data_IF_990071400000
#
_entry.id   IF_990071400000
#
_cell.length_a   1.000
_cell.length_b   1.000
_cell.length_c   1.000
_cell.angle_alpha   90.00
_cell.angle_beta   90.00
_cell.angle_gamma   90.00
#
_symmetry.space_group_name_H-M   'P 1'
#
loop_
_entity.id
_entity.type
_entity.pdbx_description
1 polymer ?
#
# COMPACT_ATOMS: atom_id res chain seq x y z
N UNK A 1 16.41 -14.52 5.43
CA UNK A 1 16.82 -13.44 4.64
C UNK A 1 15.34 -13.04 3.23
N UNK A 2 14.47 -12.57 3.81
CA UNK A 2 13.68 -11.97 2.91
C UNK A 2 14.04 -11.97 1.60
N UNK A 3 13.56 -12.76 0.51
CA UNK A 3 13.79 -12.44 -0.44
C UNK A 3 13.24 -11.73 -1.92
N UNK A 4 12.13 -11.57 -0.89
CA UNK A 4 11.39 -10.39 -2.19
C UNK A 4 12.04 -9.01 -2.29
N UNK A 5 11.53 -8.72 -3.40
CA UNK A 5 12.36 -7.48 -4.08
C UNK A 5 10.94 -6.76 -5.07
N UNK A 6 10.30 -5.62 -4.46
CA UNK A 6 8.98 -5.34 -5.35
C UNK A 6 9.45 -4.70 -6.45
N UNK A 7 10.55 -4.09 -6.99
CA UNK A 7 11.04 -3.95 -8.07
C UNK A 7 10.38 -4.39 -9.57
N UNK A 8 10.33 -6.31 -8.95
CA UNK A 8 9.93 -7.20 -9.68
C UNK A 8 8.30 -7.13 -10.22
N UNK A 9 7.53 -6.46 -9.37
CA UNK A 9 6.47 -5.97 -9.10
C UNK A 9 5.43 -4.46 -9.45
N UNK A 10 6.91 -3.36 -9.34
CA UNK A 10 6.44 -2.29 -9.25
C UNK A 10 5.56 -1.91 -10.43
N UNK A 11 4.29 -1.11 -9.92
CA UNK A 11 2.96 -0.82 -10.46
C UNK A 11 2.48 -1.65 -11.49
N UNK A 12 2.32 -3.09 -11.01
CA UNK A 12 1.20 -4.16 -11.28
C UNK A 12 -0.45 -3.73 -10.83
N UNK A 13 -0.96 -4.50 -10.83
CA UNK A 13 -2.52 -4.09 -11.03
C UNK A 13 -3.03 -4.59 -8.87
N UNK A 14 -2.13 -4.79 -8.33
CA UNK A 14 -1.96 -4.74 -6.95
C UNK A 14 -1.89 -3.65 -6.51
N UNK A 15 -0.50 -2.76 -6.74
CA UNK A 15 -0.01 -1.73 -6.82
C UNK A 15 -0.78 -0.42 -6.92
N UNK A 16 -1.92 -0.67 -8.25
CA UNK A 16 -2.66 0.73 -8.34
C UNK A 16 -3.73 0.35 -7.55
N UNK A 17 -4.56 -1.01 -7.37
CA UNK A 17 -5.50 -0.99 -6.27
C UNK A 17 -5.17 0.07 -4.91
N UNK A 18 -3.80 -0.96 -4.19
CA UNK A 18 -3.08 -0.34 -2.78
C UNK A 18 -3.11 1.12 -2.97
N UNK A 19 -2.19 1.84 -4.29
CA UNK A 19 -1.98 3.33 -3.72
C UNK A 19 -3.00 4.40 -4.38
N UNK A 20 -4.29 3.90 -4.87
CA UNK A 20 -5.38 4.57 -5.36
C UNK A 20 -6.05 4.63 -3.73
N UNK A 21 -6.02 3.51 -3.13
CA UNK A 21 -7.35 3.76 -2.08
C UNK A 21 -5.56 4.93 -1.11
N UNK A 22 -4.85 4.12 -0.69
CA UNK A 22 -4.00 5.05 -0.08
C UNK A 22 -3.66 6.42 -0.47
N UNK A 23 -3.59 6.97 -1.89
CA UNK A 23 -3.48 8.54 -1.98
C UNK A 23 -5.14 9.23 -1.97
N UNK A 24 -6.13 8.66 -1.74
CA UNK A 24 -7.50 9.14 -1.61
C UNK A 24 -7.51 9.04 -0.11
N UNK A 25 -7.23 7.84 0.66
CA UNK A 25 -7.11 8.56 1.80
C UNK A 25 -6.42 9.76 2.56
N UNK A 26 -4.94 9.73 2.20
CA UNK A 26 -4.24 11.19 2.54
C UNK A 26 -4.40 12.19 2.17
N UNK A 27 -5.44 12.29 0.62
CA UNK A 27 -5.97 13.23 0.38
C UNK A 27 -7.09 13.99 0.88
N UNK A 28 -8.10 12.98 1.42
CA UNK A 28 -9.30 13.26 2.68
C UNK A 28 -8.52 13.59 3.77
N UNK A 29 -7.30 13.33 4.46
CA UNK A 29 -6.69 13.53 5.59
C UNK A 29 -5.87 14.99 5.47
N UNK A 30 -5.50 15.53 4.22
CA UNK A 30 -4.87 16.88 4.54
C UNK A 30 -6.00 17.88 4.00
N UNK A 31 -7.21 18.07 4.19
CA UNK A 31 -8.02 18.72 3.83
C UNK A 31 -8.39 19.27 5.31
N UNK A 32 -8.04 18.62 6.32
CA UNK A 32 -8.13 19.20 7.93
C UNK A 32 -6.83 19.67 7.99
N UNK A 33 -6.93 21.41 8.46
CA UNK A 33 -5.64 22.10 8.81
C UNK A 33 -5.40 21.92 10.71
N UNK A 34 -4.78 20.97 10.34
CA UNK A 34 -4.16 19.91 11.25
C UNK A 34 -2.82 18.61 11.05
N UNK A 35 -1.66 19.01 11.38
CA UNK A 35 -1.00 17.79 11.15
C UNK A 35 -1.46 16.13 11.63
N UNK A 36 -0.88 15.34 11.01
CA UNK A 36 -1.80 14.50 10.82
C UNK A 36 -0.06 13.58 11.28
N UNK A 37 -0.26 12.15 11.37
CA UNK A 37 1.29 10.91 11.49
C UNK A 37 0.71 10.07 10.64
N UNK A 38 2.09 9.72 8.90
CA UNK A 38 1.28 9.18 8.62
C UNK A 38 2.55 7.60 8.79
N UNK A 39 2.33 6.58 8.95
CA UNK A 39 2.99 5.36 9.41
C UNK A 39 3.26 4.35 8.89
N UNK A 40 3.93 3.93 8.09
CA UNK A 40 4.48 2.08 7.47
C UNK A 40 5.47 1.45 7.64
N UNK A 41 5.16 0.35 7.65
CA UNK A 41 5.46 -0.47 8.51
C UNK A 41 6.26 -1.86 7.44
N UNK A 42 6.28 -1.48 5.90
CA UNK A 42 7.17 -2.30 5.05
C UNK A 42 7.26 -1.06 3.44
N UNK A 43 7.86 -0.60 3.73
CA UNK A 43 8.48 0.93 2.87
C UNK A 43 8.67 0.78 1.49
N UNK A 44 9.90 -0.70 1.50
CA UNK A 44 10.39 -1.17 0.92
C UNK A 44 11.64 0.52 0.12
N UNK A 45 11.87 0.26 -1.27
CA UNK A 45 13.16 1.54 -1.67
C UNK A 45 11.95 2.62 -1.77
N UNK A 46 11.03 2.71 -1.42
CA UNK A 46 10.13 4.16 -2.17
C UNK A 46 10.40 4.71 -3.75
N UNK A 47 11.30 4.63 -4.33
CA UNK A 47 11.11 4.51 -5.81
C UNK A 47 11.48 3.55 -6.73
N UNK A 48 10.76 3.32 -7.90
CA UNK A 48 10.75 1.88 -8.84
C UNK A 48 11.12 2.53 -10.42
N UNK A 49 12.19 2.17 -10.80
CA UNK A 49 12.51 2.41 -12.55
C UNK A 49 12.06 1.47 -12.94
N UNK A 50 10.72 1.38 -13.51
CA UNK A 50 9.81 0.76 -14.41
C UNK A 50 10.50 -0.24 -15.87
N UNK A 51 11.84 1.03 -16.51
CA UNK A 51 12.26 0.57 -17.45
C UNK A 51 13.76 -0.70 -16.77
N UNK A 52 13.83 -0.80 -15.53
CA UNK A 52 15.18 -1.53 -15.47
C UNK A 52 14.67 -2.88 -15.82
N UNK A 53 16.07 -3.62 -15.50
CA UNK A 53 15.65 -5.07 -16.02
C UNK A 53 15.07 -5.82 -15.31
N UNK A 54 15.01 -5.55 -14.19
CA UNK A 54 14.07 -6.78 -13.13
C UNK A 54 12.37 -6.27 -13.51
N UNK A 55 12.30 -5.33 -13.78
CA UNK A 55 10.61 -4.53 -14.16
C UNK A 55 10.62 -5.41 -15.30
N UNK A 56 10.76 -5.64 -16.33
CA UNK A 56 11.18 -5.89 -17.35
C UNK A 56 10.87 -6.97 -17.81
N UNK A 57 11.63 -8.23 -16.61
CA UNK A 57 11.73 -9.78 -16.84
C UNK A 57 10.16 -10.23 -16.70
N UNK A 58 8.89 -9.70 -15.47
CA UNK A 58 7.70 -9.20 -15.53
C UNK A 58 6.82 -9.02 -16.15
N UNK A 59 6.90 -7.79 -16.80
CA UNK A 59 5.93 -7.44 -17.79
C UNK A 59 4.49 -6.45 -17.01
N UNK A 60 4.76 -7.06 -15.30
CA UNK A 60 3.58 -6.65 -14.68
C UNK A 60 3.31 -5.22 -14.47
N UNK A 61 4.16 -4.15 -14.49
CA UNK A 61 3.88 -2.72 -14.95
C UNK A 61 3.26 -2.33 -16.47
N UNK A 62 3.04 -2.94 -17.21
CA UNK A 62 2.86 -3.02 -18.69
C UNK A 62 0.82 -3.32 -18.62
N UNK A 63 1.17 -4.32 -17.89
CA UNK A 63 -0.09 -5.13 -17.32
C UNK A 63 -1.10 -4.65 -16.25
N UNK A 64 -0.13 -3.69 -15.71
CA UNK A 64 -1.01 -2.72 -14.79
C UNK A 64 -0.94 -1.32 -14.63
N UNK A 65 -0.44 -0.17 -14.16
CA UNK A 65 -0.47 0.76 -13.89
C UNK A 65 -0.51 1.78 -15.55
N UNK A 66 0.99 1.13 -16.75
CA UNK A 66 0.64 1.56 -17.79
C UNK A 66 -0.68 1.22 -18.88
N UNK A 67 -1.54 -0.23 -18.69
CA UNK A 67 -2.36 -0.55 -19.10
C UNK A 67 -3.36 0.87 -18.43
N UNK A 68 -3.67 0.95 -17.54
CA UNK A 68 -4.70 1.67 -17.07
C UNK A 68 -4.26 3.24 -17.23
N UNK A 69 -3.22 3.65 -17.77
CA UNK A 69 -3.02 5.17 -17.94
C UNK A 69 -3.75 5.10 -19.47
N UNK A 70 -3.47 4.20 -19.93
CA UNK A 70 -3.83 4.24 -21.87
C UNK A 70 -5.88 3.73 -21.44
N UNK A 71 -6.09 2.91 -20.59
CA UNK A 71 -7.46 2.90 -20.64
C UNK A 71 -8.16 4.57 -19.40
N UNK A 72 -7.55 5.00 -19.48
CA UNK A 72 -7.93 6.57 -18.77
C UNK A 72 -8.82 6.03 -17.62
N UNK A 73 -8.39 5.42 -16.68
CA UNK A 73 -9.40 4.79 -15.22
C UNK A 73 -9.28 5.84 -14.56
N UNK A 74 -8.49 7.02 -14.12
CA UNK A 74 -8.45 8.05 -13.41
C UNK A 74 -7.98 9.55 -13.99
N UNK A 75 -8.84 9.69 -13.97
CA UNK A 75 -8.45 11.62 -13.90
C UNK A 75 -7.07 12.11 -13.91
N UNK A 76 -6.53 13.68 -14.07
CA UNK A 76 -5.32 13.56 -14.03
C UNK A 76 -5.31 14.64 -12.48
N UNK A 77 -6.33 14.42 -12.15
CA UNK A 77 -6.50 15.79 -10.86
C UNK A 77 -6.21 14.53 -9.58
N UNK A 78 -7.19 13.27 -9.98
CA UNK A 78 -6.65 12.25 -8.90
C UNK A 78 -5.58 12.11 -8.34
N UNK A 79 -5.61 12.09 -6.79
CA UNK A 79 -4.30 12.13 -6.07
C UNK A 79 -3.37 11.22 -6.00
N UNK A 80 -3.98 10.01 -6.33
CA UNK A 80 -3.02 8.79 -6.84
C UNK A 80 -2.06 9.56 -8.27
N UNK A 81 -2.67 10.41 -9.46
CA UNK A 81 -2.06 10.54 -10.35
C UNK A 81 -1.61 12.37 -10.39
N UNK A 82 -1.40 12.68 -9.35
CA UNK A 82 -1.11 13.78 -9.07
C UNK A 82 0.28 13.54 -8.42
N UNK A 83 0.35 12.15 -7.06
CA UNK A 83 1.76 11.74 -6.80
C UNK A 83 2.58 10.55 -7.34
N UNK A 84 1.74 10.37 -8.93
CA UNK A 84 2.70 9.97 -9.77
C UNK A 84 3.43 10.67 -10.95
N UNK A 85 2.64 11.96 -10.84
CA UNK A 85 2.83 12.64 -12.37
C UNK A 85 3.86 13.79 -11.62
N UNK A 86 4.21 14.11 -10.06
CA UNK A 86 5.46 14.57 -9.17
C UNK A 86 6.24 13.85 -9.12
N UNK A 87 6.39 12.34 -8.99
CA UNK A 87 7.31 11.93 -8.87
C UNK A 87 7.98 11.06 -10.35
N UNK A 88 7.21 11.71 -11.55
CA UNK A 88 7.66 11.64 -12.69
C UNK A 88 8.42 12.34 -13.33
N UNK A 89 7.90 13.85 -13.03
CA UNK A 89 8.27 15.04 -13.25
C UNK A 89 10.24 14.92 -12.79
N UNK A 90 10.02 15.04 -11.30
CA UNK A 90 11.47 14.96 -10.56
C UNK A 90 12.27 13.38 -10.84
N UNK A 91 11.63 12.48 -11.44
CA UNK A 91 12.54 11.19 -11.60
C UNK A 91 12.77 10.71 -12.83
N UNK A 92 11.68 11.56 -13.78
CA UNK A 92 11.82 10.82 -15.03
C UNK A 92 10.35 10.00 -15.34
N UNK A 93 9.82 9.73 -16.65
CA UNK A 93 8.71 9.40 -17.54
C UNK A 93 8.55 7.91 -16.98
N UNK A 94 9.91 7.09 -16.59
CA UNK A 94 9.54 5.52 -16.18
C UNK A 94 9.46 5.62 -14.53
N UNK A 95 9.41 6.37 -14.31
CA UNK A 95 9.49 6.42 -12.69
C UNK A 95 8.31 5.90 -11.82
N UNK A 96 8.24 5.19 -10.99
CA UNK A 96 6.72 4.59 -10.21
C UNK A 96 7.09 5.00 -8.65
N UNK A 97 6.35 5.54 -8.68
CA UNK A 97 6.44 5.77 -6.61
C UNK A 97 5.65 4.44 -6.09
N UNK A 98 6.52 3.84 -5.10
CA UNK A 98 5.66 3.04 -3.75
C UNK A 98 5.03 3.94 -2.98
N UNK A 99 4.58 3.11 -2.04
CA UNK A 99 3.56 3.89 -0.95
C UNK A 99 4.24 5.01 -0.20
N UNK A 100 5.82 5.18 0.23
CA UNK A 100 6.65 6.10 1.03
C UNK A 100 6.21 7.02 0.24
N UNK A 101 6.77 7.11 -1.56
CA UNK A 101 6.81 8.61 -2.39
C UNK A 101 5.34 9.23 -2.60
N UNK A 102 4.14 8.02 -2.46
CA UNK A 102 2.96 8.79 -2.72
C UNK A 102 2.61 9.26 -1.53
N UNK A 103 2.58 8.84 -0.26
CA UNK A 103 2.51 9.58 0.98
C UNK A 103 3.28 10.87 0.81
N UNK A 104 4.62 10.88 0.54
CA UNK A 104 5.06 12.14 1.27
C UNK A 104 5.44 13.30 -0.35
N UNK A 105 4.43 12.69 -0.98
CA UNK A 105 3.96 13.81 -2.15
C UNK A 105 2.61 14.62 -2.02
N UNK A 106 2.07 13.60 -1.20
CA UNK A 106 0.65 14.18 -0.66
C UNK A 106 0.22 15.15 0.52
N UNK A 107 1.63 14.80 1.33
CA UNK A 107 1.44 14.91 2.58
C UNK A 107 1.76 16.60 2.52
N UNK A 108 1.74 17.29 3.63
CA UNK A 108 1.95 18.44 4.18
C UNK A 108 2.94 18.76 4.50
N UNK A 109 4.13 19.75 4.35
CA UNK A 109 5.22 20.40 5.70
C UNK A 109 4.57 20.04 7.38
N UNK A 110 3.57 20.27 7.61
CA UNK A 110 3.19 20.29 8.76
C UNK A 110 3.34 18.33 9.24
N UNK A 111 2.58 17.70 8.34
CA UNK A 111 2.66 16.60 8.53
C UNK A 111 3.30 15.80 8.58
N UNK A 112 3.57 14.04 9.81
CA UNK A 112 5.00 13.90 9.97
C UNK A 112 5.10 12.41 9.03
N UNK A 113 6.25 12.18 9.00
CA UNK A 113 6.41 10.76 8.16
C UNK A 113 7.18 9.69 8.46
N UNK A 114 6.75 8.78 9.27
CA UNK A 114 7.61 7.56 9.85
C UNK A 114 7.62 6.03 8.83
N UNK A 115 8.39 5.43 8.69
CA UNK A 115 8.53 4.16 7.54
C UNK A 115 9.68 3.38 8.31
N UNK A 116 9.16 2.31 8.01
CA UNK A 116 9.94 0.80 8.48
C UNK A 116 10.23 0.23 7.28
N UNK A 117 11.61 -0.26 7.10
CA UNK A 117 12.11 -1.35 6.23
C UNK A 117 13.03 -1.66 6.92
N UNK A 118 13.37 -3.07 6.58
CA UNK A 118 14.16 -4.83 7.23
C UNK A 118 14.95 -4.64 6.23
N UNK A 119 14.35 -5.06 5.34
CA UNK A 119 16.31 -5.18 4.09
C UNK A 119 16.69 -4.22 3.86
N UNK A 120 18.13 -4.94 4.43
CA UNK A 120 19.17 -3.50 4.38
C UNK A 120 19.66 -2.27 3.08
N UNK A 121 19.48 -3.25 1.81
CA UNK A 121 19.97 -2.56 0.31
C UNK A 121 18.24 -1.82 0.25
N UNK A 122 17.03 -2.12 0.44
CA UNK A 122 15.78 -1.29 0.30
C UNK A 122 15.74 0.05 1.56
N UNK A 123 16.10 -0.47 2.64
CA UNK A 123 16.41 0.45 3.58
C UNK A 123 17.20 1.81 3.05
N UNK A 124 18.52 1.40 2.68
CA UNK A 124 19.54 2.47 1.90
C UNK A 124 18.93 3.19 0.90
N UNK A 125 18.14 2.48 -0.32
CA UNK A 125 17.81 3.00 -1.26
C UNK A 125 16.21 4.36 -1.36
N UNK A 126 15.40 3.52 -0.19
CA UNK A 126 14.16 4.23 0.99
C UNK A 126 15.17 5.69 1.64
N UNK A 127 16.32 6.06 2.48
CA UNK A 127 16.91 6.95 2.76
C UNK A 127 17.19 7.87 1.44
N UNK A 128 17.87 7.03 0.33
CA UNK A 128 18.47 8.58 -0.81
C UNK A 128 17.01 8.67 -1.63
N UNK A 129 15.96 7.74 -1.65
CA UNK A 129 15.06 8.55 -2.44
C UNK A 129 14.00 9.42 -1.76
N UNK A 130 13.43 9.38 -0.19
CA UNK A 130 12.78 10.26 0.56
C UNK A 130 13.59 11.03 1.05
N UNK A 131 14.62 11.78 0.83
CA UNK A 131 15.66 12.70 1.51
C UNK A 131 15.61 14.54 1.65
N UNK A 132 14.67 14.24 0.53
CA UNK A 132 13.84 15.29 0.20
C UNK A 132 12.50 15.68 0.85
N UNK A 133 11.97 14.80 1.18
CA UNK A 133 10.64 14.69 1.84
C UNK A 133 10.95 14.94 3.35
N UNK A 134 11.88 14.46 3.69
CA UNK A 134 11.85 14.12 5.46
C UNK A 134 11.58 13.09 5.84
N UNK A 135 11.24 12.88 7.23
CA UNK A 135 10.51 11.84 8.09
C UNK A 135 11.52 11.38 8.56
N UNK A 136 10.72 10.09 9.34
CA UNK A 136 11.83 8.99 10.50
C UNK A 136 11.98 7.88 10.03
N UNK A 137 12.86 7.29 9.40
CA UNK A 137 13.48 6.11 8.85
C UNK A 137 13.83 4.74 9.53
N UNK A 138 13.23 4.10 9.91
CA UNK A 138 13.39 3.34 10.76
C UNK A 138 14.21 2.20 9.82
N UNK A 139 15.15 1.04 10.38
CA UNK A 139 15.62 0.15 9.72
C UNK A 139 15.79 -1.50 10.42
N UNK A 140 14.32 -1.52 11.15
CA UNK A 140 13.54 -2.24 11.46
C UNK A 140 12.40 -3.00 11.45
N UNK A 141 12.29 -3.93 12.31
CA UNK A 141 10.64 -4.81 12.37
C UNK A 141 9.65 -3.69 11.91
N UNK A 142 8.83 -3.24 11.02
CA UNK A 142 7.98 -2.51 11.03
C UNK A 142 6.10 -2.80 11.76
N UNK A 143 6.30 -3.96 12.20
CA UNK A 143 4.95 -4.65 12.77
C UNK A 143 5.30 -4.46 14.34
N UNK A 144 6.53 -4.39 14.83
CA UNK A 144 7.00 -4.08 15.91
C UNK A 144 6.90 -2.72 16.38
N UNK A 145 7.59 -1.84 15.44
CA UNK A 145 7.84 -0.41 15.22
C UNK A 145 6.41 -0.11 15.53
N UNK A 146 4.89 -0.28 14.46
CA UNK A 146 3.78 0.06 14.47
C UNK A 146 3.20 0.06 16.28
N UNK A 147 3.70 -0.78 17.22
CA UNK A 147 2.81 -0.57 18.69
C UNK A 147 3.52 0.05 19.16
N UNK A 148 4.98 0.45 19.10
CA UNK A 148 5.91 1.45 20.25
C UNK A 148 5.38 3.14 19.96
N UNK A 149 4.92 3.04 18.02
CA UNK A 149 4.99 4.14 17.46
C UNK A 149 3.27 5.12 17.81
N UNK A 150 2.60 3.70 18.42
CA UNK A 150 0.63 3.99 18.27
C UNK A 150 0.62 3.98 20.15
N UNK A 151 -0.08 5.12 20.05
CA UNK A 151 -1.14 6.13 19.05
C UNK A 151 0.14 7.26 18.81
N UNK A 152 0.27 7.73 17.67
CA UNK A 152 1.23 8.51 17.46
C UNK A 152 0.83 10.39 17.84
N UNK A 153 1.62 11.36 17.93
CA UNK A 153 1.20 12.76 18.29
C UNK A 153 1.57 13.63 17.53
N UNK A 154 0.10 14.49 16.85
CA UNK A 154 -0.89 14.03 17.12
C UNK A 154 -1.61 13.05 16.92
N UNK A 155 -2.41 12.48 18.18
CA UNK A 155 -3.47 11.22 17.50
C UNK A 155 -4.33 11.28 16.34
N UNK A 156 -3.84 11.66 15.15
CA UNK A 156 -4.23 12.04 13.88
C UNK A 156 -3.15 11.02 12.74
N UNK A 157 -3.64 10.35 12.13
CA UNK A 157 -2.93 9.74 11.26
C UNK A 157 -3.43 8.28 10.49
N UNK A 158 -2.67 8.01 9.65
CA UNK A 158 -3.19 6.33 9.25
C UNK A 158 -1.57 5.68 9.76
N UNK A 159 -1.96 4.19 9.50
CA UNK A 159 -0.76 3.00 9.32
C UNK A 159 -1.02 2.39 8.50
N UNK A 160 -0.32 2.11 7.24
CA UNK A 160 0.13 1.22 6.21
C UNK A 160 0.68 0.10 6.56
N UNK A 161 -0.12 -1.21 6.26
CA UNK A 161 0.55 -2.41 6.52
C UNK A 161 0.54 -3.08 5.44
N UNK A 162 1.67 -3.31 4.62
CA UNK A 162 1.49 -4.27 3.41
C UNK A 162 3.27 -5.00 3.59
N UNK A 163 3.05 -5.89 3.84
CA UNK A 163 3.59 -7.26 4.01
C UNK A 163 3.87 -8.01 2.82
N UNK A 164 5.25 -8.41 2.29
CA UNK A 164 5.47 -9.33 1.57
C UNK A 164 4.64 -10.22 1.37
N UNK A 165 4.36 -11.09 2.43
CA UNK A 165 3.45 -12.53 2.49
C UNK A 165 4.35 -13.66 2.76
N UNK A 166 5.27 -13.30 2.34
CA UNK A 166 6.73 -14.22 2.66
C UNK A 166 6.93 -15.27 3.88
N UNK A 167 6.05 -14.39 4.87
CA UNK A 167 6.34 -15.00 6.22
C UNK A 167 4.78 -15.33 6.65
N UNK A 168 4.93 -17.04 6.48
CA UNK A 168 3.22 -17.52 6.91
C UNK A 168 2.92 -16.96 8.47
N UNK A 169 3.72 -16.68 9.73
CA UNK A 169 2.96 -16.28 10.92
C UNK A 169 2.85 -15.27 10.32
N UNK A 170 2.88 -14.30 9.53
CA UNK A 170 2.44 -13.03 9.46
C UNK A 170 0.70 -12.81 9.43
N UNK A 171 0.02 -13.51 8.19
CA UNK A 171 -1.47 -13.90 8.44
C UNK A 171 -2.08 -14.32 10.00
N UNK A 172 -1.60 -14.71 10.91
CA UNK A 172 -1.79 -14.87 12.19
C UNK A 172 -1.71 -13.55 13.11
N UNK A 173 0.16 -12.92 13.32
CA UNK A 173 0.40 -11.95 13.68
C UNK A 173 -0.44 -10.81 13.43
N UNK A 174 -0.86 -10.58 12.26
CA UNK A 174 -1.29 -9.01 11.83
C UNK A 174 -2.57 -8.54 12.15
N UNK A 175 -3.02 -10.04 12.17
CA UNK A 175 -4.71 -9.48 12.89
C UNK A 175 -4.71 -8.97 14.53
N UNK A 176 -3.97 -9.88 14.99
CA UNK A 176 -3.73 -9.44 16.52
C UNK A 176 -3.31 -7.89 16.94
N UNK A 177 -2.21 -7.69 15.79
CA UNK A 177 -1.07 -6.25 15.87
C UNK A 177 -2.10 -5.16 15.99
N UNK A 178 -3.54 -5.42 14.75
CA UNK A 178 -4.39 -4.45 14.45
C UNK A 178 -5.35 -3.97 15.39
N UNK A 179 -5.41 -5.56 16.17
CA UNK A 179 -6.36 -4.83 17.43
C UNK A 179 -5.93 -4.79 18.45
N UNK A 180 -4.84 -4.72 18.95
CA UNK A 180 -3.93 -3.79 19.80
C UNK A 180 -3.92 -2.37 19.29
N UNK A 181 -3.93 -2.35 17.57
CA UNK A 181 -3.39 -1.28 17.68
C UNK A 181 -5.15 -0.05 17.56
N UNK A 182 -5.69 -0.71 17.04
CA UNK A 182 -7.50 -0.76 18.12
C UNK A 182 -7.62 -0.16 18.86
N UNK A 183 -6.89 -0.69 19.70
CA UNK A 183 -7.74 -0.07 21.07
C UNK A 183 -6.87 0.56 21.63
N UNK A 184 -5.02 1.01 21.76
CA UNK A 184 -4.38 2.21 22.25
C UNK A 184 -4.78 3.73 20.92
N UNK A 185 -5.07 3.10 19.58
CA UNK A 185 -5.37 4.34 18.73
C UNK A 185 -6.95 4.34 17.99
N UNK A 186 -7.81 4.64 19.40
CA UNK A 186 -9.25 3.98 18.80
C UNK A 186 -9.70 4.99 17.18
N UNK A 187 -9.34 5.79 17.16
CA UNK A 187 -8.86 6.89 16.07
C UNK A 187 -8.21 6.85 14.92
N UNK A 188 -7.56 5.81 14.87
CA UNK A 188 -6.33 5.66 13.93
C UNK A 188 -6.76 5.29 12.69
N UNK A 189 -6.68 6.04 11.76
CA UNK A 189 -7.04 4.64 10.50
C UNK A 189 -5.85 3.54 10.23
N UNK A 190 -6.30 2.47 10.02
CA UNK A 190 -5.24 1.07 9.88
C UNK A 190 -5.18 0.81 8.86
N UNK A 191 -4.83 0.73 7.56
CA UNK A 191 -5.05 -0.05 6.19
C UNK A 191 -3.92 -1.06 6.22
N UNK A 192 -4.49 -2.39 5.81
CA UNK A 192 -3.81 -3.76 5.68
C UNK A 192 -4.04 -4.24 4.02
N UNK A 193 -3.28 -3.85 3.19
CA UNK A 193 -2.83 -4.76 1.76
C UNK A 193 -2.65 -6.15 2.15
N UNK A 194 -3.55 -6.97 1.49
CA UNK A 194 -3.02 -8.73 1.25
C UNK A 194 -3.57 -8.95 -0.25
N UNK A 195 -2.47 -10.06 -0.69
CA UNK A 195 -2.98 -10.15 -2.21
C UNK A 195 -4.10 -11.14 -1.67
N UNK A 196 -4.90 -11.59 -2.67
CA UNK A 196 -5.96 -12.89 -3.11
C UNK A 196 -5.01 -14.03 -3.87
N UNK A 197 -5.37 -14.98 -3.07
CA UNK A 197 -4.40 -16.56 -3.88
C UNK A 197 -5.61 -17.07 -5.16
N UNK A 198 -5.12 -17.83 -5.84
CA UNK A 198 -5.27 -19.05 -6.40
C UNK A 198 -5.89 -20.32 -5.45
N UNK A 199 -6.88 -20.97 -5.60
CA UNK A 199 -6.93 -21.55 -4.23
C UNK A 199 -5.72 -22.99 -4.22
N UNK A 200 -5.52 -23.46 -5.75
CA UNK A 200 -4.23 -23.73 -5.33
C UNK A 200 -2.79 -23.09 -4.85
N UNK A 201 -2.85 -22.09 -4.05
CA UNK A 201 -1.52 -21.23 -3.69
C UNK A 201 -1.53 -22.21 -2.21
N UNK A 202 -0.91 -22.36 -1.95
CA UNK A 202 -0.67 -22.77 -0.51
C UNK A 202 -0.92 -22.00 0.91
N UNK A 203 -0.78 -21.00 0.70
CA UNK A 203 -1.08 -19.39 1.56
C UNK A 203 -2.47 -19.18 1.54
N UNK A 204 -3.54 -19.89 0.46
CA UNK A 204 -4.65 -19.00 0.33
C UNK A 204 -5.40 -19.98 1.79
N UNK A 205 -5.72 -20.72 2.29
CA UNK A 205 -6.71 -20.56 3.44
C UNK A 205 -6.07 -20.02 4.44
N UNK A 206 -4.65 -19.93 4.71
CA UNK A 206 -4.11 -18.98 5.40
C UNK A 206 -4.52 -17.35 5.55
N UNK A 207 -4.60 -16.89 4.13
CA UNK A 207 -5.13 -15.48 3.58
C UNK A 207 -6.64 -15.64 3.75
N UNK A 208 -7.37 -16.32 3.12
CA UNK A 208 -9.27 -17.01 3.83
C UNK A 208 -9.54 -16.42 4.83
N UNK A 209 -8.23 -17.21 5.87
CA UNK A 209 -8.69 -17.79 7.77
C UNK A 209 -8.43 -16.08 8.25
N UNK A 210 -7.75 -14.76 7.80
CA UNK A 210 -7.06 -13.74 8.17
C UNK A 210 -8.24 -12.59 8.38
N UNK A 211 -8.40 -13.01 6.62
CA UNK A 211 -9.76 -11.74 6.15
C UNK A 211 -10.84 -11.88 6.90
N UNK A 212 -11.38 -13.05 6.86
CA UNK A 212 -12.29 -13.30 8.20
C UNK A 212 -12.52 -13.43 9.29
N UNK A 213 -11.73 -13.39 9.62
CA UNK A 213 -10.85 -13.19 11.30
C UNK A 213 -11.23 -11.32 11.80
N UNK A 214 -10.41 -10.92 10.46
CA UNK A 214 -10.82 -9.36 10.65
C UNK A 214 -11.89 -8.87 10.05
N UNK A 215 -12.43 -9.39 9.52
CA UNK A 215 -14.43 -8.87 9.41
C UNK A 215 -15.29 -9.22 10.55
N UNK A 216 -14.56 -10.07 11.05
CA UNK A 216 -15.58 -10.67 12.48
C UNK A 216 -15.39 -9.94 13.68
N UNK A 217 -13.93 -9.48 13.57
CA UNK A 217 -13.42 -8.38 14.91
C UNK A 217 -13.54 -7.02 14.78
N UNK A 218 -13.94 -6.55 13.39
CA UNK A 218 -14.10 -5.42 12.81
C UNK A 218 -15.11 -5.14 11.71
N UNK A 219 -16.37 -5.26 12.00
CA UNK A 219 -17.35 -5.36 10.90
C UNK A 219 -17.56 -3.85 10.54
N UNK A 220 -17.19 -3.05 10.95
CA UNK A 220 -17.51 -1.55 10.29
C UNK A 220 -16.42 -1.31 9.73
N UNK A 221 -14.96 -2.20 9.41
CA UNK A 221 -14.08 -2.05 8.38
C UNK A 221 -14.68 -2.01 6.86
N UNK A 222 -13.91 -0.93 6.67
CA UNK A 222 -13.77 -1.31 4.83
C UNK A 222 -13.19 -2.57 4.17
N UNK A 223 -13.48 -3.49 3.75
CA UNK A 223 -13.04 -4.26 3.01
C UNK A 223 -12.99 -4.07 1.60
N UNK A 224 -12.34 -3.30 0.80
CA UNK A 224 -12.12 -3.87 -0.87
C UNK A 224 -11.11 -5.07 -1.55
N UNK A 225 -12.02 -5.65 -2.36
CA UNK A 225 -11.16 -6.53 -2.80
C UNK A 225 -11.54 -6.65 -4.10
N UNK A 226 -10.38 -6.75 -5.16
CA UNK A 226 -10.56 -6.75 -6.60
C UNK A 226 -9.60 -7.87 -6.97
N UNK A 227 -10.59 -8.74 -8.03
CA UNK A 227 -10.09 -9.40 -9.15
C UNK A 227 -9.32 -9.03 -9.98
N UNK A 228 -7.90 -9.95 -10.74
CA UNK A 228 -7.45 -9.45 -11.82
C UNK A 228 -6.82 -10.51 -12.35
N UNK A 229 -6.59 -10.71 -13.80
CA UNK A 229 -5.64 -11.81 -14.52
C UNK A 229 -4.61 -12.17 -14.30
N UNK A 230 -3.97 -13.13 -13.25
CA UNK A 230 -2.81 -13.53 -13.11
C UNK A 230 -1.74 -12.36 -14.12
N UNK A 231 -0.61 -12.04 -13.47
CA UNK A 231 0.35 -11.35 -14.68
C UNK A 231 0.98 -12.37 -15.42
N UNK A 232 1.24 -13.29 -15.30
CA UNK A 232 1.60 -14.63 -16.17
C UNK A 232 0.94 -15.93 -15.95
N UNK A 233 1.01 -16.73 -16.69
CA UNK A 233 0.44 -18.35 -16.45
C UNK A 233 1.15 -19.14 -15.10
N UNK A 234 0.58 -19.58 -14.14
CA UNK A 234 1.59 -20.20 -13.10
C UNK A 234 1.51 -18.80 -11.92
N UNK A 235 1.60 -17.70 -12.06
CA UNK A 235 1.04 -16.14 -11.54
C UNK A 235 0.02 -17.11 -10.21
N UNK A 236 0.17 -17.14 -8.81
CA UNK A 236 -0.83 -17.72 -7.80
C UNK A 236 -1.60 -16.66 -7.17
N UNK A 237 -0.99 -15.28 -7.75
CA UNK A 237 -2.03 -14.34 -7.34
C UNK A 237 -2.94 -13.52 -8.31
N UNK A 238 -4.36 -13.74 -7.71
CA UNK A 238 -5.46 -13.66 -8.55
C UNK A 238 -6.71 -12.39 -8.13
N UNK A 239 -6.08 -11.22 -7.31
CA UNK A 239 -6.38 -10.25 -7.08
C UNK A 239 -5.54 -9.78 -5.56
N UNK A 240 -5.84 -8.88 -5.05
CA UNK A 240 -5.14 -7.97 -4.12
C UNK A 240 -7.05 -7.50 -3.25
N UNK A 241 -6.71 -6.86 -1.76
CA UNK A 241 -7.75 -6.47 -0.75
C UNK A 241 -7.13 -5.72 0.33
N UNK A 242 -7.90 -4.67 0.13
CA UNK A 242 -7.32 -3.83 1.37
C UNK A 242 -8.36 -3.65 2.28
N UNK A 243 -7.79 -4.16 3.80
CA UNK A 243 -9.05 -3.80 4.98
C UNK A 243 -8.49 -2.32 5.09
N UNK A 244 -9.54 -1.69 5.67
CA UNK A 244 -9.79 -0.39 6.77
C UNK A 244 -10.11 -0.19 7.70
N UNK A 245 -9.13 0.01 9.11
CA UNK A 245 -10.50 -0.01 9.97
C UNK A 245 -10.24 2.09 10.03
N UNK A 246 -11.70 2.04 10.81
CA UNK A 246 -12.06 3.58 10.65
C UNK A 246 -11.96 4.33 9.36
N UNK A 247 -12.67 3.49 7.90
CA UNK A 247 -12.32 4.60 6.76
C UNK A 247 -12.69 6.08 7.28
N UNK A 248 -11.51 6.73 6.03
CA UNK A 248 -12.20 8.20 6.12
C UNK A 248 -13.55 8.49 4.99
N UNK A 249 -14.08 9.48 5.38
CA UNK A 249 -15.04 9.75 4.41
C UNK A 249 -14.83 9.97 3.13
N UNK A 250 -15.78 9.28 1.97
CA UNK A 250 -15.63 9.12 0.38
C UNK A 250 -14.87 7.97 0.19
N UNK A 251 -14.01 7.18 1.06
CA UNK A 251 -13.30 5.67 0.54
C UNK A 251 -13.77 4.67 -0.13
N UNK A 252 -15.15 4.73 0.67
CA UNK A 252 -15.75 3.50 0.11
C UNK A 252 -16.59 3.61 -1.68
N UNK A 253 -16.93 5.14 -1.73
CA UNK A 253 -17.20 5.44 -3.21
C UNK A 253 -16.08 5.17 -3.88
N UNK A 254 -14.93 5.33 -3.56
CA UNK A 254 -13.42 4.48 -4.47
C UNK A 254 -13.35 3.32 -4.06
N UNK A 255 -12.99 2.78 -3.44
CA UNK A 255 -13.55 1.27 -3.19
C UNK A 255 -13.95 0.45 -4.79
N UNK A 256 -15.53 1.09 -4.66
CA UNK A 256 -16.84 0.50 -5.23
C UNK A 256 -16.28 0.99 -6.84
N UNK A 257 -15.91 2.27 -7.23
CA UNK A 257 -15.53 2.85 -8.24
C UNK A 257 -14.69 2.35 -8.80
N UNK A 258 -13.16 1.85 -7.98
CA UNK A 258 -12.33 0.88 -8.37
C UNK A 258 -12.92 -0.79 -9.00
N UNK A 259 -13.59 -1.66 -7.78
CA UNK A 259 -14.11 -2.48 -8.27
C UNK A 259 -14.63 -2.69 -9.24
N UNK A 260 -15.59 -1.69 -9.40
CA UNK A 260 -16.54 -1.18 -11.03
C UNK A 260 -15.86 -1.53 -12.25
N UNK A 261 -13.76 -0.64 -11.77
CA UNK A 261 -13.11 -0.66 -13.23
C UNK A 261 -12.85 -2.11 -13.56
N UNK A 262 -12.01 -2.61 -11.82
CA UNK A 262 -10.95 -4.37 -12.09
C UNK A 262 -12.22 -5.53 -12.77
N UNK A 263 -13.42 -5.43 -12.40
CA UNK A 263 -14.42 -6.53 -12.42
C UNK A 263 -14.19 -5.93 -14.74
N UNK A 264 -13.93 -4.67 -15.27
CA UNK A 264 -13.81 -5.22 -17.00
C UNK A 264 -12.25 -5.43 -17.10
N UNK A 265 -11.20 -5.77 -16.27
CA UNK A 265 -10.55 -7.00 -16.80
C UNK A 265 -10.56 -8.35 -16.68
N UNK A 266 -11.49 -8.97 -15.75
CA UNK A 266 -11.91 -10.07 -16.27
C UNK A 266 -11.40 -10.73 -17.34
N UNK A 267 -10.77 -11.73 -17.31
CA UNK A 267 -10.09 -12.15 -18.77
C UNK A 267 -11.42 -12.13 -19.93
#
# INVERSE_FOLDING_TARGET
MLSYQHIYHAGNLADVHKHALLATMLDYLTRKDKPLTYMETHAGRGLYALNAEEARKTGEAAAGIQRIERLNWFSPEHPYMRALAAVRRAHGPAAYPGSPLVAANLLRPIDAIQLCELHPQEFAALQHNLAAFGGILHHKDGLQMALGLTPPTPRRGMLLIDPSWEVKSDYDLIPKLIGQIARKWNVGIVALWYPIFAATVASAPAQHAMVNGLRRAHPEALISEVAFPPAREGHGMTGSGMFVLNPPWGLEGEARRLGQLFAKLKP
#
